data_IF_881389898507
#
_entry.id   IF_881389898507
#
_cell.length_a   1.000
_cell.length_b   1.000
_cell.length_c   1.000
_cell.angle_alpha   90.00
_cell.angle_beta   90.00
_cell.angle_gamma   90.00
#
_symmetry.space_group_name_H-M   'P 1'
#
loop_
_entity.id
_entity.type
_entity.pdbx_description
1 polymer ?
#
# COMPACT_ATOMS: atom_id res chain seq x y z
N UNK A 1 -6.93 10.00 -9.18
CA UNK A 1 -7.90 10.84 -8.21
C UNK A 1 -8.03 10.24 -6.79
N UNK A 2 -8.56 11.41 -5.99
CA UNK A 2 -8.27 10.51 -4.43
C UNK A 2 -9.81 10.71 -4.03
N UNK A 3 -9.73 10.00 -3.01
CA UNK A 3 -10.67 9.04 -2.03
C UNK A 3 -11.33 9.70 -1.36
N UNK A 4 -11.05 11.17 -1.44
CA UNK A 4 -11.37 11.99 0.00
C UNK A 4 -13.30 12.14 0.56
N UNK A 5 -13.84 12.26 -0.93
CA UNK A 5 -14.67 12.40 -0.85
C UNK A 5 -15.74 11.40 -1.30
N UNK A 6 -15.61 10.28 -1.88
CA UNK A 6 -16.26 9.09 -2.34
C UNK A 6 -17.28 8.46 -1.01
N UNK A 7 -18.57 8.97 -0.85
CA UNK A 7 -19.84 8.92 -0.25
C UNK A 7 -20.24 7.10 -0.69
N UNK A 8 -20.26 6.41 0.50
CA UNK A 8 -21.22 5.35 -0.05
C UNK A 8 -22.76 4.75 -0.04
N UNK A 9 -23.06 4.39 -0.57
CA UNK A 9 -24.74 4.81 -1.35
C UNK A 9 -25.55 3.59 -0.30
N UNK A 10 -24.72 2.93 0.02
CA UNK A 10 -25.00 1.67 0.96
C UNK A 10 -25.43 2.33 2.43
N UNK A 11 -24.14 2.89 2.82
CA UNK A 11 -24.20 3.28 4.63
C UNK A 11 -23.78 4.36 4.66
N UNK A 12 -24.16 5.64 4.17
CA UNK A 12 -24.25 7.05 3.42
C UNK A 12 -23.23 7.65 4.63
N UNK A 13 -21.95 7.18 4.66
CA UNK A 13 -20.85 7.75 5.16
C UNK A 13 -19.39 7.88 4.26
N UNK A 14 -17.90 7.68 4.43
CA UNK A 14 -16.85 7.81 3.74
C UNK A 14 -16.18 6.44 3.46
N UNK A 15 -15.95 6.11 2.42
CA UNK A 15 -15.70 4.69 1.76
C UNK A 15 -14.72 4.64 2.47
N UNK A 16 -13.23 5.75 2.92
CA UNK A 16 -12.29 5.54 3.76
C UNK A 16 -12.33 4.95 4.85
N UNK A 17 -13.50 5.08 5.42
CA UNK A 17 -13.44 4.53 6.87
C UNK A 17 -13.99 3.03 6.86
N UNK A 18 -14.06 2.23 5.57
CA UNK A 18 -14.63 0.74 5.49
C UNK A 18 -15.85 0.65 6.18
N UNK A 19 -16.92 1.12 6.78
CA UNK A 19 -18.19 0.43 7.85
C UNK A 19 -18.80 -0.93 7.17
N UNK A 20 -19.16 -0.89 5.67
CA UNK A 20 -19.87 -2.05 5.65
C UNK A 20 -18.90 -2.73 4.80
N UNK A 21 -19.18 -3.80 3.91
CA UNK A 21 -18.96 -4.71 2.96
C UNK A 21 -18.24 -4.05 1.94
N UNK A 22 -19.58 -3.62 1.11
CA UNK A 22 -18.90 -2.25 -0.16
C UNK A 22 -18.33 -1.30 -0.11
N UNK A 23 -17.81 -1.03 1.20
CA UNK A 23 -16.92 0.15 1.39
C UNK A 23 -15.46 -0.60 1.64
N UNK A 24 -15.65 -1.52 1.96
CA UNK A 24 -14.60 -2.23 2.03
C UNK A 24 -13.51 -2.98 0.81
N UNK A 25 -15.01 -3.01 0.18
CA UNK A 25 -14.53 -4.26 -1.37
C UNK A 25 -13.65 -2.69 -2.11
N UNK A 26 -14.67 -1.69 -1.76
CA UNK A 26 -13.87 -0.30 -2.86
C UNK A 26 -12.81 -0.14 -2.68
N UNK A 27 -12.77 -0.24 -1.19
CA UNK A 27 -11.10 0.56 -0.61
C UNK A 27 -10.20 -0.26 -1.21
N UNK A 28 -10.27 -1.81 -0.92
CA UNK A 28 -9.03 -2.71 -1.70
C UNK A 28 -9.00 -2.55 -2.73
N UNK A 29 -10.09 -2.40 -3.54
CA UNK A 29 -9.73 -1.96 -5.55
C UNK A 29 -8.98 -0.42 -5.53
N UNK A 30 -9.14 0.03 -4.77
CA UNK A 30 -8.61 1.91 -4.63
C UNK A 30 -6.94 1.60 -4.19
N UNK A 31 -7.18 0.95 -2.95
CA UNK A 31 -5.55 0.89 -2.09
C UNK A 31 -4.79 -0.49 -2.88
N UNK A 32 -5.43 -1.43 -3.78
CA UNK A 32 -5.13 -2.32 -4.08
C UNK A 32 -4.36 -2.23 -6.05
N UNK A 33 -4.56 -0.80 -6.19
CA UNK A 33 -4.21 0.03 -7.37
C UNK A 33 -2.75 0.54 -7.15
N UNK A 34 -2.57 1.03 -5.63
CA UNK A 34 -1.16 0.91 -5.29
C UNK A 34 -0.37 -0.08 -5.89
N UNK A 35 0.30 -0.08 -6.88
CA UNK A 35 1.74 -0.84 -7.26
C UNK A 35 2.58 -1.01 -6.13
N UNK A 36 2.69 -0.08 -5.45
CA UNK A 36 3.82 0.12 -4.10
C UNK A 36 3.03 0.07 -3.01
N UNK A 37 1.59 -1.10 -2.77
CA UNK A 37 1.36 -1.45 -1.36
C UNK A 37 2.13 -2.69 -1.31
N UNK A 38 3.77 -2.66 -1.52
CA UNK A 38 4.81 -3.86 -1.09
C UNK A 38 4.27 -3.65 0.29
N UNK A 39 3.77 -4.40 0.96
CA UNK A 39 3.82 -4.68 2.87
C UNK A 39 5.07 -3.88 3.05
N UNK A 40 5.04 -3.35 4.00
CA UNK A 40 6.33 -2.68 4.69
C UNK A 40 7.81 -2.98 5.00
N UNK A 41 7.37 -4.56 5.39
CA UNK A 41 8.39 -5.56 5.33
C UNK A 41 8.95 -6.19 3.88
N UNK A 42 8.53 -5.88 2.84
CA UNK A 42 9.28 -6.68 1.32
C UNK A 42 9.97 -5.53 1.11
N UNK A 43 9.52 -3.81 1.26
CA UNK A 43 10.35 -2.66 1.12
C UNK A 43 11.70 -2.84 1.63
N UNK A 44 11.52 -3.08 3.66
CA UNK A 44 12.41 -3.58 4.27
C UNK A 44 13.34 -4.50 3.69
N UNK A 45 13.00 -5.27 3.08
CA UNK A 45 13.80 -6.90 2.75
C UNK A 45 14.36 -6.15 1.74
N UNK A 46 13.98 -5.28 0.30
CA UNK A 46 14.48 -4.66 -0.52
C UNK A 46 15.81 -3.90 -0.26
N UNK A 47 15.63 -2.69 0.61
CA UNK A 47 16.84 -1.88 0.81
C UNK A 47 17.61 -2.77 1.75
N UNK A 48 17.32 -3.82 2.37
CA UNK A 48 18.42 -4.62 3.74
C UNK A 48 19.38 -5.32 1.92
N UNK A 49 18.48 -5.69 0.89
CA UNK A 49 19.48 -6.76 0.24
C UNK A 49 20.42 -5.64 -0.71
N UNK A 50 19.81 -4.61 -0.76
CA UNK A 50 20.71 -3.81 -1.65
C UNK A 50 21.89 -3.04 -0.57
N UNK A 51 21.84 -3.11 0.46
CA UNK A 51 22.94 -2.59 1.47
C UNK A 51 23.73 -3.70 1.29
N UNK A 52 23.65 -4.85 1.79
CA UNK A 52 24.38 -6.15 1.63
C UNK A 52 25.19 -5.92 0.47
N UNK A 53 24.22 -5.75 -0.64
CA UNK A 53 25.07 -5.60 -2.19
C UNK A 53 26.30 -4.40 -2.23
N UNK A 54 25.50 -3.21 -1.93
CA UNK A 54 26.35 -2.31 -1.75
C UNK A 54 27.97 -2.44 -0.58
N UNK A 55 27.68 -3.00 0.58
CA UNK A 55 29.19 -3.10 1.33
C UNK A 55 30.20 -4.33 0.86
N UNK A 56 29.24 -5.75 -0.31
CA UNK A 56 29.85 -6.60 -0.69
C UNK A 56 30.90 -6.22 -1.61
N UNK A 57 30.19 -5.02 -2.38
CA UNK A 57 30.94 -4.74 -3.21
C UNK A 57 32.09 -3.81 -2.52
N UNK A 58 31.78 -2.75 -1.61
CA UNK A 58 32.53 -2.00 -1.13
C UNK A 58 33.59 -2.98 -0.33
N UNK A 59 33.60 -3.67 0.20
CA UNK A 59 34.41 -4.69 0.96
C UNK A 59 35.39 -5.78 -0.85
N UNK A 60 34.99 -6.07 -1.72
CA UNK A 60 35.67 -6.54 -2.64
C UNK A 60 36.43 -5.69 -3.59
N UNK A 61 35.99 -4.28 -3.30
CA UNK A 61 36.70 -3.48 -4.15
C UNK A 61 38.32 -3.04 -3.69
#
# INVERSE_FOLDING_TARGET
>A
MSCDHLICARCAGPVMEGRCPACRAAREELHGQGMLSASPLLIAIAVLLVLMLALAVHLHA
#
